data_IF_521446228212
#
_entry.id   IF_521446228212
#
_cell.length_a   1.000
_cell.length_b   1.000
_cell.length_c   1.000
_cell.angle_alpha   90.00
_cell.angle_beta   90.00
_cell.angle_gamma   90.00
#
_symmetry.space_group_name_H-M   'P 1'
#
loop_
_entity.id
_entity.type
_entity.pdbx_description
1 polymer ?
#
# COMPACT_ATOMS: atom_id res chain seq x y z
N UNK A 1 -7.50 -11.70 -46.21
CA UNK A 1 -6.29 -11.07 -45.57
C UNK A 1 -7.02 -9.70 -44.35
N UNK A 2 -7.50 -10.17 -43.52
CA UNK A 2 -8.47 -9.05 -42.91
C UNK A 2 -8.93 -9.47 -41.06
N UNK A 3 -9.08 -10.51 -40.96
CA UNK A 3 -9.16 -11.09 -40.41
C UNK A 3 -8.45 -11.72 -38.91
N UNK A 4 -6.74 -11.43 -39.75
CA UNK A 4 -5.80 -11.61 -38.65
C UNK A 4 -5.52 -9.71 -38.17
N UNK A 5 -5.71 -8.86 -38.73
CA UNK A 5 -5.41 -7.40 -38.58
C UNK A 5 -5.91 -7.49 -37.41
N UNK A 6 -7.58 -7.73 -37.32
CA UNK A 6 -8.00 -7.82 -36.78
C UNK A 6 -7.97 -8.64 -35.33
N UNK A 7 -7.62 -9.38 -35.27
CA UNK A 7 -7.62 -10.68 -33.89
C UNK A 7 -6.04 -9.81 -33.57
N UNK A 8 -5.15 -9.46 -33.81
CA UNK A 8 -4.19 -8.60 -33.61
C UNK A 8 -4.31 -7.25 -33.11
N UNK A 9 -5.34 -6.79 -33.16
CA UNK A 9 -5.93 -5.58 -33.10
C UNK A 9 -6.60 -5.75 -31.01
N UNK A 10 -7.26 -6.74 -31.59
CA UNK A 10 -7.89 -7.29 -30.15
C UNK A 10 -7.23 -7.41 -29.27
N UNK A 11 -6.15 -8.28 -29.79
CA UNK A 11 -4.67 -8.99 -28.57
C UNK A 11 -4.31 -7.70 -27.88
N UNK A 12 -3.97 -6.97 -28.75
CA UNK A 12 -3.06 -5.52 -28.26
C UNK A 12 -3.89 -4.77 -27.17
N UNK A 13 -5.29 -4.37 -28.20
CA UNK A 13 -6.30 -3.65 -26.50
C UNK A 13 -6.43 -4.43 -25.28
N UNK A 14 -6.45 -5.73 -25.68
CA UNK A 14 -6.38 -6.42 -24.32
C UNK A 14 -5.28 -6.60 -23.40
N UNK A 15 -4.01 -6.39 -23.80
CA UNK A 15 -3.43 -6.45 -22.94
C UNK A 15 -2.72 -4.88 -22.44
N UNK A 16 -2.79 -3.66 -23.18
CA UNK A 16 -3.45 -2.52 -22.73
C UNK A 16 -4.24 -2.16 -21.40
N UNK A 17 -5.35 -2.47 -21.88
CA UNK A 17 -6.39 -2.86 -20.43
C UNK A 17 -5.82 -3.39 -19.58
N UNK A 18 -5.07 -4.48 -19.39
CA UNK A 18 -4.39 -5.26 -18.30
C UNK A 18 -3.29 -4.60 -17.78
N UNK A 19 -2.80 -4.48 -18.31
CA UNK A 19 -1.33 -3.34 -18.10
C UNK A 19 -1.90 -2.01 -17.27
N UNK A 20 -2.77 -1.23 -18.16
CA UNK A 20 -3.30 0.16 -17.25
C UNK A 20 -4.28 -0.78 -15.91
N UNK A 21 -4.97 -1.44 -16.20
CA UNK A 21 -5.78 -2.12 -13.99
C UNK A 21 -4.67 -2.44 -13.53
N UNK A 22 -3.87 -3.24 -13.99
CA UNK A 22 -2.63 -3.01 -12.71
C UNK A 22 -2.05 -2.32 -13.00
N UNK A 23 -1.68 -1.36 -13.29
CA UNK A 23 -1.05 0.40 -12.95
C UNK A 23 -2.15 1.01 -11.94
N UNK A 24 -3.00 1.61 -12.53
CA UNK A 24 -4.13 2.12 -11.91
C UNK A 24 -4.09 1.35 -10.29
N UNK A 25 -4.14 -0.60 -10.10
CA UNK A 25 -4.18 -0.98 -9.07
C UNK A 25 -2.52 -0.63 -7.76
N UNK A 26 -2.08 -0.55 -8.78
CA UNK A 26 -0.53 -0.55 -7.87
C UNK A 26 -0.54 1.00 -7.40
N UNK A 27 -0.86 2.02 -8.47
CA UNK A 27 -0.67 3.32 -7.36
C UNK A 27 -1.85 3.83 -6.93
N UNK A 28 -3.35 3.26 -6.59
CA UNK A 28 -3.93 3.47 -5.32
C UNK A 28 -3.31 2.54 -4.21
N UNK A 29 -2.91 1.65 -3.81
CA UNK A 29 -2.12 1.31 -3.21
C UNK A 29 -0.95 1.26 -2.47
N UNK A 30 -0.09 2.32 -3.78
CA UNK A 30 1.07 3.32 -2.99
C UNK A 30 0.76 4.29 -2.23
N UNK A 31 -0.42 5.14 -3.18
CA UNK A 31 -1.06 6.42 -2.51
C UNK A 31 -1.94 5.51 -1.30
N UNK A 32 -2.71 4.57 -0.72
CA UNK A 32 -3.18 4.61 0.33
C UNK A 32 -2.31 3.97 1.37
N UNK A 33 -0.71 3.41 1.02
CA UNK A 33 -0.34 3.17 2.42
C UNK A 33 0.07 4.87 2.37
N UNK A 34 1.22 5.09 1.33
CA UNK A 34 1.95 6.36 1.70
C UNK A 34 1.16 7.53 2.54
N UNK A 35 -0.33 7.40 2.60
CA UNK A 35 -1.24 8.16 3.54
C UNK A 35 -1.47 7.61 4.97
N UNK A 36 -1.30 6.25 5.15
CA UNK A 36 -1.35 5.27 6.12
C UNK A 36 0.11 5.39 7.11
N UNK A 37 0.60 5.51 6.22
CA UNK A 37 2.07 5.75 7.02
C UNK A 37 2.06 6.92 7.29
N UNK A 38 1.93 8.37 6.46
CA UNK A 38 1.93 9.77 6.85
C UNK A 38 1.45 10.01 8.58
N UNK A 39 0.15 9.41 8.79
CA UNK A 39 -0.60 9.54 9.68
C UNK A 39 -0.13 8.73 10.83
N UNK A 40 0.38 7.67 10.72
CA UNK A 40 0.76 7.08 11.60
C UNK A 40 2.13 7.74 12.29
N UNK A 41 2.82 7.82 11.28
CA UNK A 41 4.74 9.37 11.66
C UNK A 41 4.13 10.40 11.82
N UNK A 42 2.91 10.91 11.89
CA UNK A 42 2.50 12.21 12.46
C UNK A 42 1.95 11.95 14.29
N UNK A 43 1.10 10.73 14.30
CA UNK A 43 0.70 10.15 15.42
C UNK A 43 2.36 9.93 16.51
N UNK A 44 2.54 9.39 16.07
CA UNK A 44 4.22 9.18 16.98
C UNK A 44 5.64 10.64 17.04
N UNK A 45 5.20 11.57 15.91
CA UNK A 45 5.44 12.85 16.20
C UNK A 45 4.86 13.59 17.56
N UNK A 46 3.40 12.96 17.47
CA UNK A 46 2.59 14.07 18.74
C UNK A 46 2.94 13.33 19.73
N UNK A 47 3.68 12.12 20.61
CA UNK A 47 4.15 11.02 21.43
C UNK A 47 2.86 10.03 21.38
N UNK A 48 2.12 9.56 20.28
CA UNK A 48 1.83 8.44 20.68
C UNK A 48 2.95 7.33 20.90
N UNK A 49 3.01 6.91 21.48
CA UNK A 49 3.76 5.20 21.67
C UNK A 49 4.05 4.91 20.49
N UNK A 50 5.23 4.55 19.93
CA UNK A 50 5.46 3.91 19.14
C UNK A 50 5.73 2.47 18.82
N UNK A 51 5.34 2.09 20.27
CA UNK A 51 5.50 0.23 20.73
C UNK A 51 4.06 -0.25 21.15
N UNK A 52 3.72 -1.03 20.24
CA UNK A 52 2.87 -2.12 20.60
C UNK A 52 1.15 -1.67 20.04
N UNK A 53 1.12 -0.72 19.65
CA UNK A 53 -0.18 -0.05 19.32
C UNK A 53 -0.59 0.20 17.80
N UNK A 54 -1.86 -1.18 17.62
CA UNK A 54 -2.37 -1.83 16.02
C UNK A 54 -2.84 -0.27 15.46
N UNK A 55 -1.97 -0.36 14.67
CA UNK A 55 -2.47 1.32 13.93
C UNK A 55 -3.57 0.68 12.95
N UNK A 56 -4.47 1.81 12.77
CA UNK A 56 -5.64 1.03 11.40
C UNK A 56 -5.89 2.73 11.14
N UNK A 57 -6.04 2.76 9.92
CA UNK A 57 -6.76 3.88 8.86
C UNK A 57 -7.41 3.11 8.01
N UNK A 58 -7.72 4.00 7.72
CA UNK A 58 -9.60 3.62 6.70
C UNK A 58 -10.01 5.34 5.66
N UNK A 59 -10.05 5.07 4.53
CA UNK A 59 -10.14 6.21 3.56
C UNK A 59 -10.98 5.03 2.45
N UNK A 60 -11.11 6.54 1.52
CA UNK A 60 -12.40 6.09 0.56
C UNK A 60 -11.19 4.92 -0.48
N UNK A 61 -10.33 4.99 -0.40
CA UNK A 61 -9.48 3.78 -1.44
C UNK A 61 -9.48 2.35 -0.52
N UNK A 62 -9.73 2.61 0.76
CA UNK A 62 -9.49 0.93 1.29
C UNK A 62 -9.17 1.44 2.59
N UNK A 63 -8.40 -0.01 3.32
CA UNK A 63 -8.17 0.37 5.31
C UNK A 63 -6.84 -0.34 5.25
N UNK A 64 -5.99 0.78 5.70
CA UNK A 64 -4.54 -0.34 5.89
C UNK A 64 -4.55 -0.38 7.76
N UNK A 65 -4.27 -1.86 7.87
CA UNK A 65 -3.56 -2.08 8.98
C UNK A 65 -2.39 -2.47 9.66
N UNK A 66 -1.35 -1.64 10.33
CA UNK A 66 -0.25 -2.18 10.89
C UNK A 66 0.20 -2.46 12.01
N UNK A 67 0.88 -3.91 12.15
CA UNK A 67 1.35 -4.33 13.70
C UNK A 67 3.12 -3.78 13.47
N UNK A 68 3.47 -2.57 14.40
CA UNK A 68 4.63 -2.23 14.70
C UNK A 68 5.70 -3.10 15.73
N UNK A 69 6.75 -3.46 15.36
CA UNK A 69 7.28 -4.19 16.78
C UNK A 69 9.17 -3.46 16.61
N UNK A 70 9.19 -3.11 17.39
CA UNK A 70 11.32 -2.90 18.17
C UNK A 70 11.83 -3.77 17.71
N UNK A 71 12.60 -3.86 16.46
CA UNK A 71 13.42 -4.71 16.46
C UNK A 71 14.90 -4.40 17.02
N UNK A 72 15.45 -3.13 17.24
CA UNK A 72 16.30 -2.59 17.89
C UNK A 72 16.20 -1.34 18.41
N UNK A 73 17.51 -0.39 19.30
CA UNK A 73 17.25 1.03 19.34
C UNK A 73 17.23 1.79 18.35
N UNK A 74 17.40 1.46 17.22
CA UNK A 74 17.56 2.56 15.91
C UNK A 74 16.38 1.89 14.68
N UNK A 75 15.66 0.82 14.78
CA UNK A 75 14.79 0.57 13.70
C UNK A 75 13.20 0.03 14.60
N UNK A 76 12.01 0.33 13.93
CA UNK A 76 11.08 -0.22 13.95
C UNK A 76 10.37 -0.96 12.55
N UNK A 77 9.97 -2.24 12.89
CA UNK A 77 9.33 -3.38 11.82
C UNK A 77 7.96 -2.75 11.48
N UNK A 78 7.48 -2.80 10.69
CA UNK A 78 5.86 -2.17 10.59
C UNK A 78 5.55 -3.38 9.75
N UNK A 79 4.62 -3.93 9.86
CA UNK A 79 4.03 -5.08 9.70
C UNK A 79 2.37 -4.54 8.85
N UNK A 80 2.36 -4.48 7.48
CA UNK A 80 1.10 -3.36 6.80
C UNK A 80 0.78 -4.69 6.48
N UNK A 81 -1.35 -4.67 6.46
CA UNK A 81 -1.86 -5.40 5.77
C UNK A 81 -2.80 -4.53 5.17
N UNK A 82 -2.96 -4.34 4.07
CA UNK A 82 -3.76 -3.53 2.90
C UNK A 82 -5.19 -4.14 2.44
N UNK A 83 -6.41 -3.33 2.81
CA UNK A 83 -7.68 -4.46 2.31
C UNK A 83 -7.94 -2.80 1.28
N UNK A 84 -7.75 -3.17 0.05
CA UNK A 84 -8.34 -2.07 -1.18
C UNK A 84 -10.23 -2.44 -1.09
N UNK A 85 -10.81 -1.17 -2.02
CA UNK A 85 -12.12 -1.02 -2.34
C UNK A 85 -12.95 -2.30 -2.43
N UNK A 86 -11.89 -3.03 -3.73
CA UNK A 86 -12.57 -4.23 -4.00
C UNK A 86 -12.06 -5.71 -3.52
N UNK A 87 -12.12 -5.52 -1.91
CA UNK A 87 -11.91 -6.46 -1.39
C UNK A 87 -10.37 -7.03 -1.44
N UNK A 88 -9.57 -6.29 -2.11
CA UNK A 88 -8.09 -7.43 -2.64
C UNK A 88 -7.16 -7.23 -1.28
N UNK A 89 -7.00 -7.80 -0.23
CA UNK A 89 -5.52 -8.06 0.11
C UNK A 89 -3.75 -8.05 -0.32
N UNK A 90 -3.39 -7.25 0.52
CA UNK A 90 -2.10 -7.13 0.09
C UNK A 90 -1.39 -6.98 1.27
N UNK A 91 0.21 -7.72 1.91
CA UNK A 91 0.34 -7.44 2.88
C UNK A 91 2.21 -6.67 2.29
N UNK A 92 2.57 -6.19 2.90
CA UNK A 92 3.78 -5.43 3.35
C UNK A 92 4.70 -5.18 4.26
N UNK A 93 5.97 -5.07 4.58
CA UNK A 93 6.98 -5.11 5.46
C UNK A 93 7.85 -4.00 5.14
N UNK A 94 7.79 -2.86 6.40
CA UNK A 94 8.92 -1.94 6.14
C UNK A 94 9.46 -1.54 7.57
N UNK A 95 10.57 -0.91 7.17
CA UNK A 95 11.56 -0.44 8.12
C UNK A 95 12.03 1.02 8.65
N UNK A 96 11.32 1.52 9.54
CA UNK A 96 11.05 2.96 9.91
C UNK A 96 12.54 3.35 10.82
N UNK A 97 13.45 4.56 11.15
CA UNK A 97 14.49 4.68 11.62
C UNK A 97 13.80 5.20 12.73
N UNK A 98 14.20 5.48 14.07
CA UNK A 98 13.50 6.02 15.44
C UNK A 98 14.82 6.77 15.42
N UNK A 99 14.17 8.26 14.89
CA UNK A 99 14.90 9.69 15.28
C UNK A 99 14.49 9.78 16.87
N UNK A 100 15.52 9.50 17.46
CA UNK A 100 15.07 10.23 18.67
C UNK A 100 15.08 11.59 18.83
N UNK A 101 14.31 12.32 19.41
CA UNK A 101 14.17 13.44 19.71
C UNK A 101 14.42 14.14 20.71
#
# INVERSE_FOLDING_TARGET
MFITVTLLTIEQYKNEVIYTEVYEKTLLRQNLLELAEGEMLDGWSKGQTIWSDEFYFSSELGQAYATCQQNNETHVICHWEITELDGKESSTVYHYPIVAQ
#
